data_IF_045592529865
#
_entry.id   IF_045592529865
#
_cell.length_a   1.000
_cell.length_b   1.000
_cell.length_c   1.000
_cell.angle_alpha   90.00
_cell.angle_beta   90.00
_cell.angle_gamma   90.00
#
_symmetry.space_group_name_H-M   'P 1'
#
loop_
_entity.id
_entity.type
_entity.pdbx_description
1 polymer ?
#
# COMPACT_ATOMS: atom_id res chain seq x y z
N UNK A 1 -5.73 11.67 -6.46
CA UNK A 1 -4.79 10.41 -6.72
C UNK A 1 -4.50 10.29 -5.64
N UNK A 2 -4.80 9.16 -5.31
CA UNK A 2 -4.29 8.11 -3.97
C UNK A 2 -2.49 7.98 -4.27
N UNK A 3 -1.91 8.68 -3.23
CA UNK A 3 -0.22 8.52 -3.23
C UNK A 3 0.12 7.17 -2.91
N UNK A 4 -0.59 6.63 -2.29
CA UNK A 4 -0.08 5.03 -1.74
C UNK A 4 0.76 4.76 -2.78
N UNK A 5 0.73 4.59 -4.10
CA UNK A 5 1.26 4.01 -5.28
C UNK A 5 2.73 4.68 -5.24
N UNK A 6 2.93 6.19 -5.32
CA UNK A 6 4.48 6.63 -5.58
C UNK A 6 4.72 6.61 -3.71
N UNK A 7 3.95 6.09 -2.94
CA UNK A 7 5.02 6.18 -1.66
C UNK A 7 5.24 4.77 -1.48
N UNK A 8 4.68 3.14 -2.03
CA UNK A 8 5.12 2.50 -2.32
C UNK A 8 6.61 2.08 -2.84
N UNK A 9 6.75 2.91 -4.02
CA UNK A 9 7.82 2.62 -5.00
C UNK A 9 9.03 3.61 -4.31
N UNK A 10 8.38 4.65 -2.91
CA UNK A 10 9.76 5.23 -2.87
C UNK A 10 10.33 4.73 -1.79
N UNK A 11 9.47 3.92 -0.98
CA UNK A 11 10.01 2.90 0.56
C UNK A 11 10.75 2.15 -0.04
N UNK A 12 10.54 1.57 -1.25
CA UNK A 12 11.41 0.62 -2.14
C UNK A 12 12.61 0.48 -2.22
N UNK A 13 12.15 1.79 -3.15
CA UNK A 13 13.75 2.57 -3.88
C UNK A 13 14.67 3.02 -2.62
N UNK A 14 14.46 3.85 -1.48
CA UNK A 14 15.48 4.04 -0.46
C UNK A 14 15.61 2.81 0.34
N UNK A 15 15.22 1.44 0.37
CA UNK A 15 16.09 0.38 1.01
C UNK A 15 16.75 -0.22 -0.35
N UNK A 16 16.41 0.07 -1.60
CA UNK A 16 17.54 -0.62 -2.78
C UNK A 16 16.96 -1.76 -3.32
N UNK A 17 15.67 -1.77 -2.93
CA UNK A 17 14.69 -3.25 -3.34
C UNK A 17 14.35 -3.24 -4.96
N UNK A 18 14.63 -4.50 -5.24
CA UNK A 18 14.19 -4.91 -6.69
C UNK A 18 11.97 -4.92 -6.24
N UNK A 19 11.49 -5.05 -7.34
CA UNK A 19 10.16 -4.93 -7.52
C UNK A 19 9.93 -6.70 -6.94
N UNK A 20 10.56 -7.55 -7.42
CA UNK A 20 10.79 -9.01 -7.19
C UNK A 20 10.97 -9.29 -5.23
N UNK A 21 11.77 -8.85 -4.96
CA UNK A 21 12.46 -8.90 -3.62
C UNK A 21 11.99 -8.12 -2.19
N UNK A 22 10.88 -6.89 -3.13
CA UNK A 22 9.89 -6.61 -1.94
C UNK A 22 8.72 -7.29 -1.93
N UNK A 23 8.03 -7.46 -3.08
CA UNK A 23 7.10 -8.77 -3.45
C UNK A 23 7.33 -9.94 -2.27
N UNK A 24 8.95 -10.69 -2.61
CA UNK A 24 8.77 -11.80 -1.71
C UNK A 24 9.14 -11.67 -0.47
N UNK A 25 9.38 -10.08 0.48
CA UNK A 25 9.22 -9.80 1.52
C UNK A 25 7.76 -9.84 1.96
N UNK A 26 7.17 -9.30 1.50
CA UNK A 26 5.22 -8.96 1.71
C UNK A 26 4.87 -10.33 1.24
N UNK A 27 5.37 -11.56 0.68
CA UNK A 27 4.77 -12.78 0.35
C UNK A 27 3.30 -12.25 -0.47
N UNK A 28 3.51 -11.51 -1.63
CA UNK A 28 2.35 -11.42 -2.45
C UNK A 28 3.48 -11.34 -3.92
N UNK A 29 2.52 -11.52 -5.17
CA UNK A 29 2.69 -11.83 -6.47
C UNK A 29 3.65 -9.95 -6.87
N UNK A 30 4.95 -10.05 -7.64
CA UNK A 30 5.51 -8.62 -7.95
C UNK A 30 4.40 -7.97 -9.11
N UNK A 31 3.64 -8.70 -9.68
CA UNK A 31 2.55 -8.08 -10.57
C UNK A 31 2.00 -7.65 -9.95
N UNK A 32 1.14 -7.87 -8.74
CA UNK A 32 0.46 -7.40 -8.30
C UNK A 32 1.05 -6.00 -7.38
N UNK A 33 2.32 -6.16 -6.84
CA UNK A 33 2.99 -4.92 -6.30
C UNK A 33 3.25 -3.92 -7.01
N UNK A 34 3.38 -4.40 -8.67
CA UNK A 34 3.28 -3.41 -9.64
C UNK A 34 2.75 -2.74 -10.23
N UNK A 35 1.50 -2.86 -9.79
CA UNK A 35 -0.27 -2.76 -9.83
C UNK A 35 -0.13 -1.65 -8.57
N UNK A 36 -0.16 -1.88 -7.65
CA UNK A 36 0.13 -1.32 -6.37
C UNK A 36 0.94 0.11 -6.47
N UNK A 37 2.24 0.01 -7.23
CA UNK A 37 2.99 0.83 -7.33
C UNK A 37 2.26 2.52 -8.29
N UNK A 38 1.56 1.61 -9.07
CA UNK A 38 1.39 2.89 -10.56
C UNK A 38 0.09 2.54 -9.88
N UNK A 39 -0.91 2.30 -8.66
CA UNK A 39 -1.89 3.13 -8.16
C UNK A 39 -2.99 2.92 -8.89
N UNK A 40 -3.12 2.47 -10.30
CA UNK A 40 -4.77 2.36 -11.18
C UNK A 40 -4.43 1.17 -11.48
N UNK A 41 -5.78 0.39 -11.49
CA UNK A 41 -5.60 -0.62 -12.46
C UNK A 41 -6.51 -0.70 -13.59
N UNK A 42 -5.29 -0.96 -14.36
CA UNK A 42 -5.39 -1.16 -15.65
C UNK A 42 -6.91 -1.16 -16.55
N UNK A 43 -7.30 -2.90 -16.00
CA UNK A 43 -8.47 -2.83 -16.55
C UNK A 43 -9.78 -2.20 -16.33
N UNK A 44 -9.71 -1.63 -14.61
CA UNK A 44 -10.79 -0.72 -14.56
C UNK A 44 -10.89 0.51 -14.20
N UNK A 45 -9.93 1.23 -14.30
CA UNK A 45 -8.98 2.60 -14.48
C UNK A 45 -9.92 3.41 -12.62
N UNK A 46 -10.04 2.44 -11.55
CA UNK A 46 -10.16 2.25 -10.24
C UNK A 46 -8.45 2.07 -9.61
N UNK A 47 -8.36 3.44 -8.57
CA UNK A 47 -7.38 2.86 -7.80
C UNK A 47 -7.44 1.72 -7.02
N UNK A 48 -6.28 0.90 -7.04
CA UNK A 48 -5.54 -0.02 -7.00
C UNK A 48 -5.47 -0.16 -5.67
N UNK A 49 -6.50 0.55 -4.59
CA UNK A 49 -6.07 0.45 -3.17
C UNK A 49 -6.31 -0.79 -2.45
N UNK A 50 -5.18 -1.21 -1.88
CA UNK A 50 -4.79 -2.80 -1.38
C UNK A 50 -5.70 -2.39 0.55
N UNK A 51 -6.36 -3.84 0.76
CA UNK A 51 -7.12 -4.00 1.45
C UNK A 51 -6.12 -3.69 2.93
N UNK A 52 -7.00 -3.36 3.92
CA UNK A 52 -6.23 -3.27 5.45
C UNK A 52 -5.56 -4.41 5.70
N UNK A 53 -5.84 -5.03 5.92
CA UNK A 53 -5.04 -6.47 5.99
C UNK A 53 -3.69 -6.59 5.32
N UNK A 54 -3.71 -6.39 3.91
CA UNK A 54 -2.93 -6.13 3.28
C UNK A 54 -1.83 -5.06 3.05
N UNK A 55 -2.67 -4.22 3.64
CA UNK A 55 -1.60 -2.67 4.03
C UNK A 55 -0.64 -2.96 5.68
N UNK A 56 -1.00 -3.80 6.13
CA UNK A 56 -0.76 -4.31 7.32
C UNK A 56 0.90 -4.72 7.12
N UNK A 57 0.58 -6.09 5.83
CA UNK A 57 1.30 -7.27 5.56
C UNK A 57 2.65 -6.39 4.94
N UNK A 58 2.01 -5.45 4.08
CA UNK A 58 3.44 -4.44 3.43
C UNK A 58 4.09 -3.18 4.64
N UNK A 59 3.39 -2.97 5.83
CA UNK A 59 4.03 -2.16 6.53
C UNK A 59 4.90 -3.06 7.61
N UNK A 60 4.57 -4.34 7.39
CA UNK A 60 5.73 -5.31 8.72
C UNK A 60 6.43 -5.79 7.74
N UNK A 61 6.69 -5.39 6.14
CA UNK A 61 7.53 -5.88 4.89
C UNK A 61 8.45 -4.67 4.73
N UNK A 62 7.97 -3.52 4.77
CA UNK A 62 8.79 -2.01 4.55
C UNK A 62 8.79 -1.87 5.95
N UNK A 63 8.71 -1.78 7.26
CA UNK A 63 9.43 -1.56 8.48
C UNK A 63 8.78 -0.08 8.77
N UNK A 64 7.64 0.09 7.86
CA UNK A 64 6.97 1.25 7.63
C UNK A 64 5.46 1.33 8.50
N UNK A 65 5.40 2.46 9.28
CA UNK A 65 3.69 2.56 9.78
C UNK A 65 2.83 2.40 9.15
N UNK A 66 2.23 1.20 9.51
CA UNK A 66 0.54 0.69 8.92
C UNK A 66 0.21 2.16 9.29
N UNK A 67 -0.43 3.12 10.10
CA UNK A 67 -1.32 4.31 9.95
C UNK A 67 -0.79 5.19 8.67
N UNK A 68 0.58 5.45 8.33
CA UNK A 68 0.59 6.12 7.60
C UNK A 68 0.48 5.64 6.09
N UNK A 69 0.71 4.21 5.88
CA UNK A 69 -0.29 4.10 4.75
C UNK A 69 -1.61 3.65 4.64
N UNK A 70 -2.42 3.95 6.26
CA UNK A 70 -3.91 3.93 5.80
C UNK A 70 -3.84 5.70 5.05
N UNK A 71 -3.22 6.18 5.88
CA UNK A 71 -3.76 7.58 5.34
C UNK A 71 -3.46 8.02 3.99
N UNK A 72 -2.06 7.48 3.62
CA UNK A 72 -1.73 7.50 1.86
C UNK A 72 -2.90 6.77 1.51
N UNK A 73 -3.80 5.42 1.61
CA UNK A 73 -4.82 4.78 0.96
C UNK A 73 -6.01 5.95 1.25
N UNK A 74 -5.81 6.77 1.88
CA UNK A 74 -7.57 7.16 1.99
C UNK A 74 -8.06 6.49 2.69
N UNK A 75 -7.86 5.76 3.81
CA UNK A 75 -8.95 4.86 4.88
C UNK A 75 -8.79 5.61 5.99
N UNK A 76 -7.61 6.47 6.06
CA UNK A 76 -7.89 7.55 7.56
C UNK A 76 -7.75 8.69 6.86
N UNK A 77 -8.70 9.32 7.02
CA UNK A 77 -8.88 10.95 6.80
C UNK A 77 -9.01 11.51 8.02
N UNK A 78 -8.30 12.11 8.65
CA UNK A 78 -8.21 12.80 9.85
C UNK A 78 -9.58 13.55 10.76
N UNK A 79 -10.66 13.00 10.10
CA UNK A 79 -12.21 13.35 10.61
C UNK A 79 -12.67 11.87 11.07
N UNK A 80 -12.54 10.56 10.57
CA UNK A 80 -13.08 9.18 10.78
C UNK A 80 -13.06 8.81 12.31
N UNK A 81 -13.89 9.47 12.93
CA UNK A 81 -14.76 8.55 13.99
C UNK A 81 -14.86 7.28 13.71
N UNK A 82 -13.62 6.20 14.65
CA UNK A 82 -13.61 4.83 14.87
C UNK A 82 -15.24 4.59 15.01
N UNK A 83 -15.58 4.07 14.22
CA UNK A 83 -17.24 3.10 14.37
C UNK A 83 -16.99 2.15 15.39
N UNK A 84 -17.43 2.95 16.44
CA UNK A 84 -17.78 1.81 17.96
C UNK A 84 -19.10 0.54 16.88
N UNK A 85 -18.62 -0.58 17.12
CA UNK A 85 -19.33 -1.78 16.53
C UNK A 85 -20.36 -1.57 18.17
N UNK A 86 -21.57 -1.66 18.19
CA UNK A 86 -22.49 -1.95 18.82
C UNK A 86 -22.98 -3.34 19.36
#
# INVERSE_FOLDING_TARGET
MSNLGKLFKEIRLSKKWSIRQAAKKMGISYSYLSILEKGVDPRTGKDSNPKPETLKMISKAYDYPYEELMKAAGYLSEDVQIQKKI
#
